data_IF_438180699854
#
_entry.id   IF_438180699854
#
_cell.length_a   1.000
_cell.length_b   1.000
_cell.length_c   1.000
_cell.angle_alpha   90.00
_cell.angle_beta   90.00
_cell.angle_gamma   90.00
#
_symmetry.space_group_name_H-M   'P 1'
#
loop_
_entity.id
_entity.type
_entity.pdbx_description
1 polymer ?
#
# COMPACT_ATOMS: atom_id res chain seq x y z
N UNK A 1 23.00 29.42 10.24
CA UNK A 1 23.00 28.11 9.15
C UNK A 1 21.35 27.79 9.03
N UNK A 2 20.64 28.23 7.57
CA UNK A 2 19.31 28.17 7.18
C UNK A 2 19.12 26.31 7.06
N UNK A 3 18.92 25.32 7.98
CA UNK A 3 18.29 24.01 7.73
C UNK A 3 16.87 24.22 6.76
N UNK A 4 17.76 23.58 5.55
CA UNK A 4 16.65 23.59 4.42
C UNK A 4 15.91 22.51 4.31
N UNK A 5 14.77 22.96 3.12
CA UNK A 5 13.44 22.04 3.24
C UNK A 5 13.52 20.87 2.80
N UNK A 6 13.17 19.52 3.31
CA UNK A 6 13.66 18.42 2.62
C UNK A 6 12.04 17.67 2.98
N UNK A 7 11.68 17.31 1.03
CA UNK A 7 10.56 17.06 0.86
C UNK A 7 10.77 15.34 0.95
N UNK A 8 9.46 14.99 1.54
CA UNK A 8 8.96 13.55 1.66
C UNK A 8 9.39 12.70 0.70
N UNK A 9 9.84 11.60 0.26
CA UNK A 9 10.07 10.70 -0.63
C UNK A 9 9.23 9.37 -0.69
N UNK A 10 9.07 8.50 -1.47
CA UNK A 10 8.12 7.09 -1.10
C UNK A 10 9.05 6.57 -1.04
N UNK A 11 9.14 5.59 -0.38
CA UNK A 11 9.54 4.34 -0.20
C UNK A 11 8.65 3.43 -1.19
N UNK A 12 9.49 1.96 -1.82
CA UNK A 12 9.13 1.04 -2.39
C UNK A 12 7.81 0.43 -1.70
N UNK A 13 7.03 0.43 -2.51
CA UNK A 13 5.86 -0.48 -2.31
C UNK A 13 6.60 -1.95 -1.19
N UNK A 14 5.26 -2.35 -0.03
CA UNK A 14 5.14 -3.68 -0.11
C UNK A 14 4.67 -4.52 -0.50
N UNK A 15 5.65 -5.69 -0.52
CA UNK A 15 4.94 -6.98 -1.33
C UNK A 15 3.23 -6.93 -0.69
N UNK A 16 2.60 -7.48 -1.92
CA UNK A 16 1.59 -7.77 -1.60
C UNK A 16 0.60 -8.40 -0.55
N UNK A 17 -0.40 -8.79 0.12
CA UNK A 17 -1.12 -9.09 1.13
C UNK A 17 -1.51 -10.35 0.24
N UNK A 18 -1.70 -11.69 1.32
CA UNK A 18 -2.49 -12.26 0.85
C UNK A 18 -4.18 -11.82 0.41
N UNK A 19 -4.49 -12.95 -0.51
CA UNK A 19 -6.26 -12.26 -0.97
C UNK A 19 -7.17 -12.61 0.47
N UNK A 20 -7.73 -11.29 0.49
CA UNK A 20 -8.90 -10.85 1.50
C UNK A 20 -9.85 -12.63 1.60
N UNK A 21 -10.25 -13.26 1.15
CA UNK A 21 -10.60 -14.89 1.22
C UNK A 21 -9.87 -15.82 0.89
N UNK A 22 -10.03 -16.88 0.98
CA UNK A 22 -9.80 -18.03 0.99
C UNK A 22 -10.04 -18.97 -0.51
N UNK A 23 -11.11 -18.44 -0.54
CA UNK A 23 -11.45 -19.36 -2.14
C UNK A 23 -12.54 -17.54 -2.60
N UNK A 24 -12.85 -17.71 -4.15
CA UNK A 24 -13.65 -16.82 -4.81
C UNK A 24 -12.99 -14.99 -5.12
N UNK A 25 -13.77 -14.64 -5.41
CA UNK A 25 -13.28 -13.08 -5.75
C UNK A 25 -13.11 -12.66 -3.84
N UNK A 26 -11.61 -11.24 -4.05
CA UNK A 26 -11.75 -10.65 -2.77
C UNK A 26 -10.19 -9.46 -3.43
N UNK A 27 -9.95 -8.98 -2.59
CA UNK A 27 -9.31 -7.94 -2.84
C UNK A 27 -7.85 -8.40 -1.87
N UNK A 28 -6.77 -8.15 -2.42
CA UNK A 28 -5.32 -8.03 -1.85
C UNK A 28 -4.71 -6.72 -2.04
N UNK A 29 -3.70 -6.12 -1.14
CA UNK A 29 -3.56 -4.83 -0.22
C UNK A 29 -1.83 -4.63 -0.68
N UNK A 30 -1.32 -3.22 -0.74
CA UNK A 30 -0.07 -3.04 -1.10
C UNK A 30 -0.07 -1.69 -0.04
N UNK A 31 1.00 -1.47 0.86
CA UNK A 31 1.78 -0.06 1.20
C UNK A 31 2.64 0.50 0.99
N UNK A 32 2.52 1.69 1.21
CA UNK A 32 4.17 2.43 0.89
C UNK A 32 3.70 3.29 2.00
N UNK A 33 5.16 3.73 2.77
CA UNK A 33 5.32 4.75 3.30
C UNK A 33 6.09 5.93 2.79
N UNK A 34 5.69 7.83 3.22
CA UNK A 34 6.62 8.88 2.71
C UNK A 34 8.01 9.12 3.70
N UNK A 35 8.48 8.52 3.73
CA UNK A 35 9.92 8.24 4.67
C UNK A 35 11.30 8.05 4.10
N UNK A 36 11.15 7.95 3.21
CA UNK A 36 12.47 7.73 2.21
C UNK A 36 12.95 9.09 1.16
N UNK A 37 13.15 10.12 1.26
CA UNK A 37 13.20 10.49 2.76
C UNK A 37 11.83 10.85 3.61
N UNK A 38 12.06 11.35 4.84
CA UNK A 38 11.33 11.77 5.78
C UNK A 38 11.08 13.45 5.74
N UNK A 39 9.81 13.56 5.62
CA UNK A 39 9.94 15.60 4.80
C UNK A 39 10.36 15.56 6.29
N UNK A 40 11.18 16.97 6.12
CA UNK A 40 11.96 17.97 7.13
C UNK A 40 11.41 19.69 6.82
N UNK A 41 11.57 20.51 8.19
CA UNK A 41 11.49 22.22 8.21
C UNK A 41 10.66 22.25 7.10
N UNK A 42 9.60 21.48 7.09
CA UNK A 42 8.33 22.37 6.28
C UNK A 42 8.32 21.60 5.15
N UNK A 43 9.03 20.70 4.57
CA UNK A 43 8.84 20.09 3.43
C UNK A 43 7.10 19.04 3.29
N UNK A 44 7.17 18.85 2.16
CA UNK A 44 5.28 18.48 1.74
C UNK A 44 5.80 16.62 2.35
N UNK A 45 4.24 16.35 2.04
CA UNK A 45 4.42 14.74 2.54
C UNK A 45 4.22 14.66 0.85
N UNK A 46 4.72 13.13 0.81
CA UNK A 46 4.25 12.56 -0.72
C UNK A 46 2.69 12.87 -1.12
N UNK A 47 2.71 13.12 -2.35
CA UNK A 47 1.78 12.98 -3.15
C UNK A 47 0.81 11.89 -3.68
N UNK A 48 -0.37 11.27 -3.08
CA UNK A 48 -1.04 10.08 -3.51
C UNK A 48 -1.47 8.90 -2.49
N UNK A 49 -1.60 7.59 -3.27
CA UNK A 49 -2.67 6.56 -1.78
C UNK A 49 -0.93 6.28 -1.57
N UNK A 50 -1.36 6.09 0.21
CA UNK A 50 -0.82 5.10 1.07
C UNK A 50 -0.44 3.75 0.94
N UNK A 51 -2.12 2.94 0.28
CA UNK A 51 -3.09 1.62 0.04
C UNK A 51 -3.20 1.57 -1.19
N UNK A 52 -3.08 0.69 -2.10
CA UNK A 52 -3.26 0.01 -3.16
C UNK A 52 -4.22 -1.56 -3.06
N UNK A 53 -5.49 -1.27 -3.79
CA UNK A 53 -6.23 -2.75 -3.65
C UNK A 53 -6.57 -2.66 -5.08
N UNK A 54 -6.29 -4.48 -5.21
CA UNK A 54 -6.54 -5.15 -6.06
C UNK A 54 -7.04 -6.31 -6.06
N UNK A 55 -8.31 -6.58 -7.16
CA UNK A 55 -8.88 -7.51 -6.96
C UNK A 55 -8.08 -8.69 -7.55
N UNK A 56 -8.58 -9.90 -6.68
CA UNK A 56 -7.78 -11.44 -6.64
C UNK A 56 -8.82 -12.66 -6.61
N UNK A 57 -8.23 -13.36 -7.10
CA UNK A 57 -9.27 -14.83 -7.34
C UNK A 57 -8.83 -15.74 -6.81
N UNK A 58 -9.35 -16.19 -5.76
CA UNK A 58 -8.60 -17.25 -4.37
C UNK A 58 -8.98 -18.72 -5.18
N UNK A 59 -9.25 -18.86 -5.77
CA UNK A 59 -9.66 -19.76 -6.49
C UNK A 59 -11.24 -20.66 -6.44
N UNK A 60 -11.72 -21.83 -6.83
CA UNK A 60 -13.00 -21.91 -6.51
C UNK A 60 -13.50 -22.56 -4.89
N UNK A 61 -14.96 -21.75 -4.69
CA UNK A 61 -14.83 -22.25 -3.38
C UNK A 61 -15.31 -23.59 -3.22
N UNK A 62 -14.98 -24.58 -2.72
CA UNK A 62 -15.68 -25.91 -2.26
C UNK A 62 -16.20 -26.18 -1.37
N UNK A 63 -16.58 -25.09 -0.92
CA UNK A 63 -18.64 -24.73 -0.03
C UNK A 63 -19.48 -24.97 -1.37
N UNK A 64 -19.62 -26.27 -1.35
CA UNK A 64 -21.32 -26.76 -1.94
C UNK A 64 -22.72 -25.71 -1.38
N UNK A 65 -22.93 -24.49 -2.18
CA UNK A 65 -24.36 -24.26 -1.58
C UNK A 65 -25.51 -25.03 -1.14
N UNK A 66 -25.19 -26.09 -0.51
CA UNK A 66 -26.24 -27.31 0.01
C UNK A 66 -26.25 -27.30 1.43
#
# INVERSE_FOLDING_TARGET
MKVGQVEGGWRDWSAWSSCSVSCGQGLRRRWRLCDSPIPQNGGNLCEGNFIESLNCDAGNCTGSPF
#
